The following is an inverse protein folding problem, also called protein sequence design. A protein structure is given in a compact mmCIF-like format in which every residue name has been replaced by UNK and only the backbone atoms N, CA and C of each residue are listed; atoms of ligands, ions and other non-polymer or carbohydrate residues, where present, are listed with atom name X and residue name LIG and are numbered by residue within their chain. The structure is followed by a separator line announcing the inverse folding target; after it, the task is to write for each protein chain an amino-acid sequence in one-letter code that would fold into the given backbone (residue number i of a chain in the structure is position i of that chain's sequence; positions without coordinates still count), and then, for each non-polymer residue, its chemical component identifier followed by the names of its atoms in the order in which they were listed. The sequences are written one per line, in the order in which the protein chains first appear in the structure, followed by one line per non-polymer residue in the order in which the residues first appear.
data_IF_142489507552
#
_entry.id   IF_142489507552
#
_cell.length_a   1.000
_cell.length_b   1.000
_cell.length_c   1.000
_cell.angle_alpha   90.00
_cell.angle_beta   90.00
_cell.angle_gamma   90.00
#
_symmetry.space_group_name_H-M   'P 1'
#
loop_
_entity.id
_entity.type
_entity.pdbx_description
1 polymer ?
#
# COMPACT_ATOMS: atom_id res chain seq x y z
N UNK A 1 -15.95 28.39 -6.47
CA UNK A 1 -14.62 27.10 -6.97
C UNK A 1 -16.38 26.46 -6.12
N UNK A 2 -16.58 25.24 -6.63
CA UNK A 2 -17.27 24.03 -6.38
C UNK A 2 -16.45 22.96 -5.33
N UNK A 3 -17.79 22.30 -4.63
CA UNK A 3 -16.76 21.14 -3.50
C UNK A 3 -16.12 20.12 -3.84
N UNK A 4 -16.19 19.89 -5.26
CA UNK A 4 -15.57 18.66 -6.02
C UNK A 4 -14.03 19.21 -6.67
N UNK A 5 -14.22 20.31 -6.88
CA UNK A 5 -13.02 21.33 -7.17
C UNK A 5 -11.99 21.54 -5.65
N UNK A 6 -12.80 22.14 -4.74
CA UNK A 6 -12.01 22.05 -3.59
C UNK A 6 -11.44 20.02 -3.12
N UNK A 7 -12.25 19.88 -3.23
CA UNK A 7 -11.81 18.67 -2.44
C UNK A 7 -10.91 17.44 -3.46
N UNK A 8 -10.53 18.46 -5.16
CA UNK A 8 -9.52 17.87 -5.83
C UNK A 8 -8.34 18.53 -5.70
N UNK A 9 -8.41 19.41 -4.59
CA UNK A 9 -6.97 19.88 -4.29
C UNK A 9 -6.02 19.18 -2.87
N UNK A 10 -6.82 18.48 -2.66
CA UNK A 10 -6.12 17.32 -1.50
C UNK A 10 -5.40 16.52 -2.47
N UNK A 11 -3.90 16.89 -1.65
CA UNK A 11 -2.48 16.59 -2.70
C UNK A 11 -2.96 14.70 -2.79
N UNK A 12 -3.32 13.97 -1.85
CA UNK A 12 -3.38 12.53 -1.31
C UNK A 12 -5.19 11.97 -2.56
N UNK A 13 -5.44 12.85 -2.76
CA UNK A 13 -7.39 12.11 -3.20
C UNK A 13 -6.97 12.48 -4.44
N UNK A 14 -6.03 12.12 -5.44
CA UNK A 14 -5.91 11.65 -6.54
C UNK A 14 -6.06 10.20 -7.41
N UNK A 15 -7.49 10.07 -7.94
CA UNK A 15 -7.63 8.74 -8.70
C UNK A 15 -6.64 8.04 -9.84
N UNK A 16 -6.22 7.26 -9.87
CA UNK A 16 -5.31 7.45 -10.56
C UNK A 16 -5.11 5.67 -11.06
N UNK A 17 -5.55 4.62 -10.15
CA UNK A 17 -5.73 3.67 -10.34
C UNK A 17 -6.78 2.83 -10.27
N UNK A 18 -7.89 2.26 -11.32
CA UNK A 18 -8.52 0.94 -10.98
C UNK A 18 -8.48 0.31 -9.95
N UNK A 19 -9.20 0.21 -8.92
CA UNK A 19 -9.04 -1.10 -7.30
C UNK A 19 -9.60 -2.47 -8.04
N UNK A 20 -10.25 -2.51 -8.86
CA UNK A 20 -10.48 -4.23 -9.82
C UNK A 20 -11.17 -5.38 -8.58
N UNK A 21 -11.83 -4.70 -7.98
CA UNK A 21 -12.42 -5.35 -6.77
C UNK A 21 -13.14 -6.78 -6.64
N UNK A 22 -13.57 -7.19 -8.53
CA UNK A 22 -13.81 -8.23 -8.39
C UNK A 22 -12.78 -9.07 -8.59
N UNK A 23 -11.60 -9.05 -9.08
CA UNK A 23 -10.70 -9.54 -9.46
C UNK A 23 -9.95 -9.82 -7.73
N UNK A 24 -10.28 -9.15 -6.80
CA UNK A 24 -9.35 -9.20 -5.90
C UNK A 24 -9.68 -10.81 -4.87
N UNK A 25 -10.84 -11.48 -5.51
CA UNK A 25 -11.33 -13.10 -5.07
C UNK A 25 -10.54 -14.07 -5.91
N UNK A 26 -9.81 -13.46 -7.14
CA UNK A 26 -9.39 -14.30 -8.01
C UNK A 26 -8.02 -14.60 -7.83
N UNK A 27 -7.45 -15.72 -6.78
CA UNK A 27 -6.09 -15.56 -6.37
C UNK A 27 -5.22 -16.42 -7.41
N UNK A 28 -5.83 -16.97 -7.91
CA UNK A 28 -5.00 -17.61 -9.73
C UNK A 28 -4.33 -16.41 -9.88
N UNK A 29 -5.53 -15.57 -10.49
CA UNK A 29 -5.39 -14.50 -11.35
C UNK A 29 -4.48 -13.51 -10.53
N UNK A 30 -4.41 -13.05 -8.99
CA UNK A 30 -3.66 -12.69 -8.31
C UNK A 30 -1.97 -13.04 -8.29
N UNK A 31 -1.50 -14.12 -8.04
CA UNK A 31 -0.66 -15.16 -8.20
C UNK A 31 0.22 -14.91 -9.58
N UNK A 32 -0.73 -15.30 -10.63
CA UNK A 32 -0.01 -14.49 -12.02
C UNK A 32 0.06 -13.65 -12.28
N UNK A 33 -0.72 -12.59 -11.63
CA UNK A 33 0.30 -10.74 -11.88
C UNK A 33 1.35 -11.02 -11.24
N UNK A 34 1.23 -11.91 -10.09
CA UNK A 34 2.46 -11.07 -9.49
C UNK A 34 3.85 -11.60 -9.77
N UNK A 35 3.71 -12.44 -10.96
CA UNK A 35 5.27 -12.93 -11.28
C UNK A 35 5.37 -12.21 -12.72
N UNK A 36 4.08 -11.38 -12.95
CA UNK A 36 3.76 -10.81 -14.56
C UNK A 36 4.93 -9.83 -14.85
N UNK A 37 5.14 -9.31 -16.34
CA UNK A 37 6.10 -8.35 -16.42
C UNK A 37 5.45 -7.36 -16.25
N UNK A 38 3.90 -6.75 -16.27
CA UNK A 38 3.72 -6.11 -16.32
C UNK A 38 3.18 -5.36 -14.57
N UNK A 39 3.73 -6.35 -13.68
CA UNK A 39 3.55 -6.19 -11.94
C UNK A 39 4.72 -5.33 -11.48
N UNK A 40 4.14 -4.20 -10.55
CA UNK A 40 4.75 -3.31 -10.37
C UNK A 40 4.84 -2.98 -8.76
N UNK A 41 6.01 -2.96 -7.81
CA UNK A 41 5.81 -3.20 -6.81
C UNK A 41 5.94 -1.98 -6.06
N UNK A 42 5.71 -1.66 -4.92
CA UNK A 42 5.71 -0.03 -4.36
C UNK A 42 6.79 -0.84 -2.45
N UNK A 43 7.63 -0.87 -2.54
CA UNK A 43 8.47 -1.47 -1.49
C UNK A 43 7.74 0.14 -0.19
N UNK A 44 7.86 -0.89 0.69
CA UNK A 44 7.65 0.31 2.28
C UNK A 44 8.63 -0.97 3.01
N UNK A 45 9.16 0.27 4.08
CA UNK A 45 9.88 -0.27 4.96
C UNK A 45 9.85 1.03 6.36
N UNK A 46 9.93 0.51 7.43
CA UNK A 46 9.09 1.12 8.15
C UNK A 46 8.33 2.70 8.27
N UNK A 47 6.86 1.87 7.43
CA UNK A 47 6.34 2.52 6.88
C UNK A 47 6.85 4.13 6.22
N UNK A 48 8.27 4.26 5.63
CA UNK A 48 8.58 5.28 4.52
C UNK A 48 8.60 4.22 3.51
N UNK A 49 8.59 5.34 2.08
CA UNK A 49 7.92 4.71 0.51
C UNK A 49 9.83 4.96 0.09
N UNK A 50 9.93 4.48 -0.66
CA UNK A 50 11.42 4.34 -1.77
C UNK A 50 11.59 5.28 -2.86
N UNK A 51 12.32 6.66 -2.80
CA UNK A 51 12.40 7.70 -4.10
C UNK A 51 13.58 7.70 -4.51
N UNK A 52 14.16 7.96 -5.55
CA UNK A 52 14.75 7.53 -6.42
C UNK A 52 16.16 9.06 -6.35
N UNK A 53 14.84 9.80 -6.27
CA UNK A 53 16.14 11.35 -6.08
C UNK A 53 15.02 12.07 -4.47
N UNK A 54 16.08 12.77 -3.79
CA UNK A 54 15.85 14.00 -3.17
C UNK A 54 14.85 14.94 -3.31
N UNK A 55 15.43 15.98 -4.16
CA UNK A 55 15.29 17.10 -4.28
C UNK A 55 14.22 17.44 -5.69
N UNK A 56 14.38 16.18 -6.44
CA UNK A 56 12.62 15.87 -7.17
C UNK A 56 12.17 14.47 -7.04
N UNK A 57 11.41 14.44 -6.00
CA UNK A 57 11.18 12.87 -5.41
C UNK A 57 10.54 12.03 -6.29
N UNK A 58 10.48 10.90 -7.05
CA UNK A 58 9.97 10.06 -7.76
C UNK A 58 9.89 8.75 -7.53
N UNK A 59 8.91 8.22 -7.11
CA UNK A 59 8.52 6.81 -6.61
C UNK A 59 9.33 5.67 -7.07
N UNK A 60 10.37 5.24 -6.35
CA UNK A 60 10.57 3.58 -7.11
C UNK A 60 9.83 2.60 -6.99
N UNK A 61 9.56 2.41 -8.73
CA UNK A 61 8.54 1.21 -8.42
C UNK A 61 8.93 0.16 -9.02
N UNK A 62 9.02 -1.39 -8.61
CA UNK A 62 10.15 -2.30 -8.70
C UNK A 62 9.21 -3.29 -9.77
N UNK A 63 10.29 -4.20 -9.99
CA UNK A 63 9.84 -4.97 -10.82
C UNK A 63 9.53 -6.55 -10.19
N UNK A 64 9.04 -7.55 -10.22
CA UNK A 64 9.37 -9.01 -9.77
C UNK A 64 10.98 -9.11 -9.16
N UNK A 65 11.95 -9.26 -10.37
CA UNK A 65 13.23 -9.35 -9.81
C UNK A 65 14.46 -8.55 -9.14
N UNK A 66 13.61 -7.35 -8.93
CA UNK A 66 14.28 -5.69 -8.09
C UNK A 66 14.02 -6.72 -6.40
N UNK A 67 13.02 -7.41 -6.73
CA UNK A 67 12.31 -7.71 -4.84
C UNK A 67 13.32 -8.90 -4.31
N UNK A 68 13.72 -9.75 -5.58
CA UNK A 68 13.97 -11.25 -5.10
C UNK A 68 13.29 -11.84 -4.25
N UNK A 69 14.02 -12.53 -3.66
CA UNK A 69 13.45 -13.15 -2.20
C UNK A 69 12.96 -12.28 -0.52
N UNK A 70 13.06 -11.16 -0.91
CA UNK A 70 12.54 -10.13 0.01
C UNK A 70 11.23 -9.99 0.13
N UNK A 71 10.50 -10.42 -1.05
CA UNK A 71 9.29 -10.53 -1.23
C UNK A 71 8.16 -11.82 -0.50
N UNK A 72 9.43 -12.73 -0.37
CA UNK A 72 9.08 -13.95 0.29
C UNK A 72 8.75 -13.83 1.84
N UNK A 73 9.39 -13.00 2.06
CA UNK A 73 9.90 -12.05 3.96
C UNK A 73 8.77 -10.92 4.07
N UNK A 74 8.17 -10.59 2.99
CA UNK A 74 7.67 -9.37 3.20
C UNK A 74 6.61 -9.61 4.50
N UNK A 75 6.06 -8.24 5.16
CA UNK A 75 4.94 -8.78 6.37
C UNK A 75 3.11 -8.65 5.78
N UNK A 76 3.43 -8.16 4.20
CA UNK A 76 2.53 -8.16 3.85
C UNK A 76 3.09 -7.71 2.58
N UNK A 77 2.16 -8.60 0.89
CA UNK A 77 1.95 -8.10 -0.33
C UNK A 77 0.47 -7.72 -0.33
N UNK A 78 0.07 -6.70 -0.85
CA UNK A 78 -1.00 -6.40 -1.20
C UNK A 78 -1.45 -5.97 -2.81
N UNK A 79 -2.57 -6.48 -3.38
CA UNK A 79 -2.82 -5.41 -4.33
C UNK A 79 -3.48 -4.76 -4.65
N UNK A 80 -2.75 -3.58 -5.04
CA UNK A 80 -3.64 -2.09 -4.98
C UNK A 80 -4.37 -1.63 -6.22
N UNK A 81 -4.46 -2.24 -7.38
CA UNK A 81 -5.32 -2.03 -8.48
C UNK A 81 -4.45 -1.93 -10.00
N UNK A 82 -5.30 -1.54 -11.34
CA UNK A 82 -4.42 -1.22 -11.84
C UNK A 82 -4.65 -0.23 -13.00
N UNK A 83 -3.74 0.20 -13.55
CA UNK A 83 -3.74 1.24 -14.45
C UNK A 83 -3.02 1.58 -15.93
N UNK A 84 -4.13 1.21 -17.06
CA UNK A 84 -3.42 0.82 -18.37
C UNK A 84 -3.27 -1.30 -17.97
N UNK A 85 -1.84 -0.98 -18.68
CA UNK A 85 -1.10 -2.77 -18.56
C UNK A 85 -0.92 -2.74 -17.40
N UNK A 86 -0.36 -1.64 -15.98
CA UNK A 86 0.18 -2.17 -15.13
C UNK A 86 -0.21 -2.37 -14.01
N UNK A 87 0.01 -3.33 -13.30
CA UNK A 87 -0.39 -4.00 -12.23
C UNK A 87 0.20 -3.95 -10.70
N UNK A 88 -0.33 -2.77 -10.04
CA UNK A 88 0.29 -2.19 -8.73
C UNK A 88 0.56 -3.70 -7.41
N UNK A 89 1.49 -3.27 -6.61
CA UNK A 89 1.17 -4.32 -5.35
C UNK A 89 2.03 -3.13 -4.07
N UNK A 90 1.51 -3.31 -3.35
CA UNK A 90 2.43 -3.13 -2.07
C UNK A 90 2.91 -3.73 -1.40
N UNK A 91 4.00 -4.04 -1.06
CA UNK A 91 4.90 -4.74 -0.23
C UNK A 91 5.42 -4.50 0.73
N UNK A 92 4.97 -4.83 2.21
CA UNK A 92 5.93 -4.44 3.30
C UNK A 92 6.87 -4.97 3.87
N UNK A 93 8.05 -4.67 3.46
CA UNK A 93 9.28 -5.42 4.07
C UNK A 93 9.41 -5.14 5.45
N UNK A 94 10.26 -6.51 5.26
CA UNK A 94 10.94 -6.45 6.97
C UNK A 94 11.31 -5.44 7.64
N UNK A 95 11.31 -5.04 9.00
CA UNK A 95 11.74 -4.06 9.73
C UNK A 95 12.95 -4.25 10.73
N UNK A 96 13.11 -5.69 10.84
CA UNK A 96 13.86 -5.91 12.29
C UNK A 96 15.38 -5.24 11.86
N UNK A 97 15.74 -5.51 10.97
CA UNK A 97 17.30 -4.43 11.00
C UNK A 97 16.63 -2.92 10.66
N UNK A 98 17.86 -1.85 11.20
CA UNK A 98 18.02 -0.70 11.31
C UNK A 98 17.89 -0.05 9.91
N UNK A 99 18.85 -1.03 8.63
CA UNK A 99 18.81 -1.00 7.90
C UNK A 99 17.95 -1.59 6.47
N UNK A 100 17.67 -0.41 5.42
CA UNK A 100 16.86 -1.43 4.60
C UNK A 100 17.66 -2.53 3.63
N UNK A 101 16.96 -3.12 3.12
CA UNK A 101 17.82 -3.99 2.36
C UNK A 101 18.76 -3.87 1.43
N UNK A 102 19.78 -4.41 1.29
CA UNK A 102 21.02 -3.05 0.50
C UNK A 102 20.82 -3.63 -0.96
N UNK A 103 19.86 -4.08 -1.67
CA UNK A 103 19.90 -4.06 -2.70
C UNK A 103 18.85 -2.96 -3.00
N UNK A 104 17.76 -2.63 -2.53
CA UNK A 104 17.34 -1.69 -2.45
C UNK A 104 17.63 -0.17 -2.46
N UNK A 105 18.76 -0.32 -1.30
CA UNK A 105 19.58 0.87 -0.93
C UNK A 105 19.69 1.58 -1.99
N UNK A 106 20.61 1.03 -3.15
CA UNK A 106 21.32 1.28 -4.22
C UNK A 106 19.87 1.93 -5.57
N UNK A 107 18.99 1.98 -5.26
CA UNK A 107 17.85 2.30 -5.93
C UNK A 107 17.17 3.36 -5.46
N UNK A 108 17.41 3.79 -4.34
CA UNK A 108 16.84 5.23 -3.66
C UNK A 108 17.22 5.29 -1.95
N UNK A 109 16.16 6.05 -1.61
CA UNK A 109 15.92 6.50 0.06
C UNK A 109 14.75 6.21 0.12
N UNK A 110 14.84 5.63 1.15
CA UNK A 110 13.56 5.26 2.21
C UNK A 110 13.29 6.77 3.05
N UNK A 111 12.18 7.41 2.59
CA UNK A 111 11.81 8.31 3.29
C UNK A 111 10.39 8.36 3.60
N UNK A 112 9.99 9.43 4.60
CA UNK A 112 8.41 10.34 4.95
C UNK A 112 7.71 10.43 3.95
N UNK A 113 6.40 10.02 3.35
CA UNK A 113 6.08 10.40 2.80
C UNK A 113 5.32 11.71 3.01
N UNK A 114 4.85 12.26 4.32
CA UNK A 114 4.83 13.88 4.42
C UNK A 114 6.33 14.53 4.28
N UNK A 115 6.80 14.31 4.06
CA UNK A 115 8.25 15.20 4.12
C UNK A 115 8.39 15.35 2.23
N UNK A 116 7.75 14.68 1.54
CA UNK A 116 7.89 14.05 0.23
C UNK A 116 6.85 14.67 -0.64
N UNK A 117 6.21 15.08 0.37
CA UNK A 117 4.30 15.03 -0.46
C UNK A 117 4.20 16.62 -1.34
N UNK A 118 4.58 17.52 -0.51
CA UNK A 118 4.93 18.90 -1.38
C UNK A 118 5.89 19.05 -2.71
N UNK A 119 6.30 17.94 -2.93
CA UNK A 119 7.02 17.98 -4.28
C UNK A 119 6.61 16.57 -5.24
N UNK A 120 5.95 15.99 -4.88
CA UNK A 120 5.08 14.81 -5.18
C UNK A 120 4.43 15.09 -6.44
N UNK A 121 4.43 14.68 -7.68
CA UNK A 121 3.11 14.86 -8.32
C UNK A 121 1.65 14.24 -7.76
N UNK A 122 0.61 15.08 -7.99
CA UNK A 122 -0.59 14.22 -7.63
C UNK A 122 -0.72 12.77 -7.35
N UNK A 123 -0.88 12.32 -8.46
CA UNK A 123 -0.96 10.55 -8.67
C UNK A 123 0.25 9.81 -7.86
N UNK A 124 1.03 10.35 -7.90
CA UNK A 124 2.51 9.26 -7.09
C UNK A 124 2.03 9.70 -5.80
N UNK A 125 1.65 10.47 -4.99
CA UNK A 125 1.34 10.72 -3.87
C UNK A 125 -0.20 10.19 -3.13
N UNK A 126 -1.33 10.13 -3.82
CA UNK A 126 -2.26 9.66 -3.90
C UNK A 126 -1.51 8.09 -3.60
N UNK A 127 -0.94 7.29 -4.59
CA UNK A 127 -0.90 5.82 -4.55
C UNK A 127 -0.10 5.33 -3.78
N UNK A 128 1.10 6.15 -3.47
CA UNK A 128 1.94 6.31 -2.00
C UNK A 128 1.43 6.22 -0.89
N UNK A 129 0.04 7.16 -0.71
CA UNK A 129 -0.80 7.10 0.48
C UNK A 129 -1.39 6.16 0.74
N UNK A 130 -1.87 5.58 -0.51
CA UNK A 130 -2.51 4.30 -0.28
C UNK A 130 -1.96 2.87 -0.29
N UNK A 131 -0.58 2.66 -0.66
CA UNK A 131 0.05 1.71 -0.61
C UNK A 131 0.66 2.00 0.91
N UNK A 132 1.00 2.33 1.42
CA UNK A 132 1.21 3.20 3.01
C UNK A 132 -0.03 3.04 4.23
N UNK A 133 -1.01 3.66 3.66
CA UNK A 133 -1.98 3.12 4.35
C UNK A 133 -2.77 1.33 4.62
N UNK A 134 -2.50 1.16 3.43
CA UNK A 134 -3.45 -1.10 2.86
C UNK A 134 -1.72 -1.29 4.48
N UNK A 135 -0.69 -1.35 4.15
CA UNK A 135 0.22 -1.40 4.99
C UNK A 135 0.30 -1.54 6.38
N UNK A 136 0.27 -0.17 7.20
CA UNK A 136 -0.17 0.05 8.08
C UNK A 136 -0.99 -1.03 9.14
N UNK A 137 -2.17 -0.59 7.80
CA UNK A 137 -3.74 -1.35 8.22
C UNK A 137 -3.41 -2.91 8.57
N UNK A 138 -2.51 -3.67 7.74
CA UNK A 138 -1.88 -4.79 7.85
C UNK A 138 -1.54 -5.40 9.23
N UNK A 139 -0.59 -4.08 9.44
CA UNK A 139 0.44 -4.49 10.88
C UNK A 139 -0.34 -4.31 12.20
N UNK A 140 -1.39 -3.67 11.98
CA UNK A 140 -2.23 -3.66 12.94
C UNK A 140 -3.51 -4.29 13.48
N UNK A 141 -3.48 -5.16 12.22
CA UNK A 141 -4.89 -6.49 12.79
C UNK A 141 -3.96 -7.43 12.14
N UNK A 142 -3.11 -7.70 12.57
CA UNK A 142 -2.36 -9.23 12.64
C UNK A 142 -3.20 -10.41 13.68
N UNK A 143 -4.03 -10.09 14.48
CA UNK A 143 -4.42 -10.78 15.75
C UNK A 143 -5.94 -10.47 15.34
N UNK A 144 -7.24 -11.18 15.52
CA UNK A 144 -8.34 -10.80 15.63
C UNK A 144 -8.84 -10.58 16.37
N UNK A 145 -9.78 -8.87 16.44
CA UNK A 145 -10.43 -8.35 17.64
C UNK A 145 -11.24 -9.08 18.39
N UNK A 146 -12.30 -10.15 17.81
CA UNK A 146 -12.68 -10.74 18.78
C UNK A 146 -12.73 -12.20 19.52
N UNK A 147 -11.32 -12.30 19.06
CA UNK A 147 -10.90 -13.78 19.86
C UNK A 147 -9.33 -13.82 19.81
N UNK A 148 -8.83 -13.25 19.35
CA UNK A 148 -7.24 -12.58 19.72
C UNK A 148 -6.73 -14.11 18.91
N UNK A 149 -7.08 -15.00 18.08
CA UNK A 149 -6.48 -15.55 17.28
C UNK A 149 -5.70 -15.21 15.96
N UNK A 150 -4.26 -15.47 15.64
CA UNK A 150 -4.35 -14.66 14.30
C UNK A 150 -5.25 -14.81 13.20
N UNK A 151 -5.08 -13.51 12.19
CA UNK A 151 -5.69 -13.35 11.14
C UNK A 151 -4.71 -13.65 9.84
N UNK A 152 -5.52 -13.99 8.59
CA UNK A 152 -4.76 -14.48 7.50
C UNK A 152 -5.03 -13.43 6.49
N UNK A 153 -4.55 -12.64 5.65
CA UNK A 153 -4.36 -12.19 4.04
C UNK A 153 -5.22 -12.94 3.41
N UNK A 154 -6.71 -11.96 2.77
CA UNK A 154 -7.51 -12.47 1.68
C UNK A 154 -7.84 -11.48 0.83
N UNK A 155 -8.48 -11.85 -0.17
CA UNK A 155 -8.90 -10.84 -1.24
C UNK A 155 -7.52 -9.99 -2.00
N UNK A 156 -6.54 -10.50 -2.23
CA UNK A 156 -5.60 -9.31 -2.70
C UNK A 156 -4.55 -8.84 -1.39
N UNK A 157 -5.19 -8.80 -0.66
CA UNK A 157 -4.89 -8.06 0.81
C UNK A 157 -6.12 -6.95 1.29
N UNK A 158 -7.30 -7.14 0.94
CA UNK A 158 -8.08 -6.24 1.33
C UNK A 158 -8.82 -6.73 2.21
N UNK A 159 -8.95 -7.81 2.72
CA UNK A 159 -9.52 -8.55 3.89
C UNK A 159 -8.19 -9.41 4.96
N UNK A 160 -8.85 -9.68 6.37
CA UNK A 160 -8.02 -10.57 6.92
C UNK A 160 -9.33 -11.19 7.33
N UNK A 161 -9.19 -12.14 7.48
CA UNK A 161 -9.77 -13.80 8.01
C UNK A 161 -9.21 -13.91 9.44
N UNK A 162 -10.03 -14.15 10.54
CA UNK A 162 -9.73 -14.84 11.67
C UNK A 162 -9.06 -16.39 11.55
N UNK A 163 -7.79 -16.85 11.52
CA UNK A 163 -7.72 -17.75 11.27
C UNK A 163 -8.48 -19.48 12.28
N UNK A 164 -8.54 -19.24 13.45
CA UNK A 164 -9.64 -19.61 14.88
C UNK A 164 -11.34 -20.18 13.73
N UNK A 165 -10.99 -21.44 13.91
CA UNK A 165 -11.96 -22.03 12.54
C UNK A 165 -13.67 -21.80 13.62
N UNK A 166 -13.47 -21.88 14.85
CA UNK A 166 -15.01 -21.07 15.56
C UNK A 166 -15.03 -19.50 15.56
N UNK A 167 -14.44 -18.85 14.86
CA UNK A 167 -14.17 -17.61 14.97
C UNK A 167 -14.58 -17.02 13.36
N UNK A 168 -13.67 -17.56 12.76
CA UNK A 168 -13.82 -17.16 10.92
C UNK A 168 -14.27 -15.48 10.85
N UNK A 169 -13.74 -14.56 11.53
CA UNK A 169 -14.37 -13.14 11.58
C UNK A 169 -13.57 -12.48 10.55
N UNK A 170 -14.19 -11.41 9.74
CA UNK A 170 -13.64 -10.99 8.54
C UNK A 170 -12.96 -9.51 9.03
N UNK A 171 -12.13 -9.01 8.84
CA UNK A 171 -11.32 -7.69 8.95
C UNK A 171 -11.07 -6.18 8.09
N UNK A 172 -11.84 -5.67 8.11
CA UNK A 172 -11.73 -4.85 6.53
C UNK A 172 -11.03 -3.68 6.85
N UNK A 173 -10.09 -2.66 6.22
CA UNK A 173 -9.63 -1.85 5.67
C UNK A 173 -11.22 -0.58 6.23
N UNK A 174 -11.04 0.41 7.16
CA UNK A 174 -11.47 1.57 8.18
C UNK A 174 -11.23 2.80 6.77
N UNK A 175 -12.94 3.06 6.49
CA UNK A 175 -12.86 4.22 5.29
C UNK A 175 -13.89 5.13 5.98
N UNK A 176 -13.81 5.59 7.25
CA UNK A 176 -14.41 6.19 7.90
C UNK A 176 -14.36 7.91 7.16
N UNK A 177 -15.68 8.49 7.02
CA UNK A 177 -15.58 9.69 6.68
C UNK A 177 -15.14 10.56 8.00
N UNK A 178 -13.82 11.50 7.46
CA UNK A 178 -13.76 12.49 8.66
C UNK A 178 -14.22 13.98 8.46
N UNK A 179 -14.12 14.29 8.76
CA UNK A 179 -14.60 15.98 8.77
C UNK A 179 -13.55 17.26 9.67
N UNK A 180 -12.71 18.32 9.09
CA UNK A 180 -11.90 19.08 10.13
C UNK A 180 -13.47 20.33 9.92
N UNK A 181 -13.55 21.07 11.22
CA UNK A 181 -14.36 22.29 10.79
C UNK A 181 -14.21 23.11 11.92
N UNK A 182 -13.85 24.59 11.39
CA UNK A 182 -13.33 25.61 11.60
C UNK A 182 -14.84 26.06 12.51
N UNK A 183 -15.09 26.40 13.80
CA UNK A 183 -16.25 27.11 14.15
C UNK A 183 -15.97 28.91 14.48
N UNK A 184 -16.80 29.84 13.67
CA UNK A 184 -16.15 31.35 13.97
C UNK A 184 -17.76 31.48 14.33
N UNK A 185 -17.83 32.91 16.12
CA UNK A 185 -18.08 33.38 16.26
C UNK A 185 -18.71 34.58 15.68
#
# INVERSE_FOLDING_TARGET
MDHYTRSSLNGFSAHSIDRIHLKRRDEKWIRDQLEGSNARFIPLWQSKNLFAEEENPSPVLLSRAHLGESIDLAHSVTLLGEDGDRVYFAVDLPAEDDTPPSSLAELGKFQDLRRMSARLGRRDGALLAYARAIAHWHRRNRFCGDCGSPTASAQGGHVRVCTNPHCGQQHFPRTDPAIIVLVSA
#
